data_IF_960865804528
#
_entry.id   IF_960865804528
#
_cell.length_a   1.000
_cell.length_b   1.000
_cell.length_c   1.000
_cell.angle_alpha   90.00
_cell.angle_beta   90.00
_cell.angle_gamma   90.00
#
_symmetry.space_group_name_H-M   'P 1'
#
loop_
_entity.id
_entity.type
_entity.pdbx_description
1 polymer ?
#
# COMPACT_ATOMS: atom_id res chain seq x y z
N UNK A 1 0.30 11.88 -6.89
CA UNK A 1 -0.65 10.61 -7.67
C UNK A 1 0.41 8.91 -8.06
N UNK A 2 1.53 9.60 -9.39
CA UNK A 2 2.19 8.82 -9.95
C UNK A 2 3.12 7.52 -8.96
N UNK A 3 4.12 7.98 -7.85
CA UNK A 3 4.79 7.29 -6.87
C UNK A 3 3.33 6.21 -5.98
N UNK A 4 2.50 7.17 -5.38
CA UNK A 4 1.30 6.79 -5.05
C UNK A 4 0.98 5.62 -5.54
N UNK A 5 0.35 4.77 -6.54
CA UNK A 5 0.19 4.04 -7.38
C UNK A 5 1.14 2.95 -7.33
N UNK A 6 2.41 3.48 -7.81
CA UNK A 6 3.87 2.81 -8.12
C UNK A 6 3.93 1.51 -6.53
N UNK A 7 3.47 2.66 -5.38
CA UNK A 7 4.00 1.94 -4.14
C UNK A 7 2.32 0.93 -3.54
N UNK A 8 1.52 1.31 -4.34
CA UNK A 8 0.44 0.29 -4.44
C UNK A 8 0.48 -0.71 -5.20
N UNK A 9 1.11 -0.95 -6.53
CA UNK A 9 1.40 -1.94 -7.11
C UNK A 9 2.63 -2.63 -6.28
N UNK A 10 3.49 -2.11 -5.97
CA UNK A 10 4.64 -2.74 -5.35
C UNK A 10 4.05 -3.60 -3.96
N UNK A 11 3.06 -3.28 -3.39
CA UNK A 11 2.20 -3.85 -2.46
C UNK A 11 1.33 -5.03 -2.52
N UNK A 12 0.70 -4.87 -3.87
CA UNK A 12 0.42 -5.70 -4.42
C UNK A 12 0.68 -7.09 -4.80
N UNK A 13 1.51 -6.29 -5.90
CA UNK A 13 2.46 -7.55 -5.87
C UNK A 13 3.27 -8.52 -5.10
N UNK A 14 3.63 -7.67 -4.20
CA UNK A 14 4.57 -8.37 -2.74
C UNK A 14 3.57 -9.64 -1.90
N UNK A 15 2.55 -8.56 -1.55
CA UNK A 15 1.40 -9.67 -0.72
C UNK A 15 1.38 -10.89 -1.88
N UNK A 16 0.99 -10.57 -3.12
CA UNK A 16 0.74 -11.84 -4.25
C UNK A 16 1.95 -13.06 -3.85
N UNK A 17 2.78 -12.44 -3.41
CA UNK A 17 3.50 -13.51 -3.45
C UNK A 17 4.39 -13.75 -2.10
N UNK A 18 3.11 -13.60 -1.30
CA UNK A 18 3.14 -13.91 -0.07
C UNK A 18 4.38 -13.17 0.89
N UNK A 19 4.38 -11.89 0.47
CA UNK A 19 5.69 -10.76 1.07
C UNK A 19 5.10 -10.17 2.39
N UNK A 20 5.67 -10.24 3.65
CA UNK A 20 5.15 -9.33 4.82
C UNK A 20 5.04 -8.05 4.24
N UNK A 21 4.03 -7.20 4.13
CA UNK A 21 4.09 -5.81 4.10
C UNK A 21 5.43 -4.66 4.59
N UNK A 22 5.74 -4.99 6.29
CA UNK A 22 6.61 -4.36 6.51
C UNK A 22 7.87 -4.79 5.72
N UNK A 23 8.42 -5.41 5.41
CA UNK A 23 9.54 -5.70 4.18
C UNK A 23 9.46 -5.08 2.85
N UNK A 24 8.35 -4.57 2.52
CA UNK A 24 8.06 -3.59 0.93
C UNK A 24 7.90 -2.22 1.45
N UNK A 25 7.37 -1.96 2.97
CA UNK A 25 7.33 -0.33 3.20
C UNK A 25 8.84 0.10 2.90
N UNK A 26 9.87 -0.17 3.34
CA UNK A 26 10.98 0.23 2.95
C UNK A 26 11.81 0.99 1.76
N UNK A 27 10.66 0.14 0.86
CA UNK A 27 11.06 -0.03 -0.76
C UNK A 27 10.28 0.98 -1.64
N UNK A 28 9.24 1.58 -0.60
CA UNK A 28 8.26 2.37 -1.13
C UNK A 28 8.81 3.71 -1.65
N UNK A 29 8.22 4.68 -2.36
CA UNK A 29 8.73 5.78 -2.99
C UNK A 29 8.27 7.05 -1.81
N UNK A 30 9.57 7.66 -1.09
CA UNK A 30 8.99 8.30 -0.03
C UNK A 30 8.18 9.89 -0.42
N UNK A 31 8.24 10.14 -1.96
CA UNK A 31 6.93 10.99 -2.54
C UNK A 31 5.52 10.20 -2.80
N UNK A 32 5.27 9.00 -2.80
CA UNK A 32 4.36 7.89 -2.65
C UNK A 32 3.99 7.70 -1.08
N UNK A 33 4.38 8.20 -0.15
CA UNK A 33 4.17 8.07 1.08
C UNK A 33 3.03 8.38 1.91
N UNK A 34 2.10 7.59 2.12
CA UNK A 34 0.72 7.79 2.69
C UNK A 34 0.44 7.40 4.29
N UNK A 35 -0.21 9.04 4.84
CA UNK A 35 -0.36 8.76 6.23
C UNK A 35 -0.89 7.03 6.47
N UNK A 36 -1.55 7.05 5.31
CA UNK A 36 -2.39 5.82 5.65
C UNK A 36 -2.03 4.31 5.44
N UNK A 37 -0.79 4.46 5.17
CA UNK A 37 0.10 3.31 5.11
C UNK A 37 0.04 2.50 6.72
N UNK A 38 0.18 3.33 7.88
CA UNK A 38 -0.30 2.50 9.06
C UNK A 38 -2.19 1.01 9.12
N UNK A 39 -3.09 1.85 7.77
CA UNK A 39 -4.15 0.74 7.90
C UNK A 39 -3.55 0.18 6.55
N UNK A 40 -3.05 -0.03 5.79
CA UNK A 40 -2.14 -0.72 5.13
C UNK A 40 -1.55 -1.93 5.91
N UNK A 41 -1.03 -1.57 6.28
CA UNK A 41 -0.37 -2.92 7.35
C UNK A 41 -1.39 -3.97 8.00
N UNK A 42 -2.27 -3.22 8.19
CA UNK A 42 -3.73 -4.18 8.74
C UNK A 42 -4.20 -5.09 7.72
N UNK A 43 -4.08 -4.82 6.27
CA UNK A 43 -4.83 -5.56 4.93
C UNK A 43 -4.08 -6.58 4.39
N UNK A 44 -4.77 -7.59 5.43
CA UNK A 44 -3.95 -9.12 5.07
C UNK A 44 -4.33 -9.49 3.26
N UNK A 45 -5.23 -8.67 3.03
CA UNK A 45 -5.72 -8.91 1.74
C UNK A 45 -5.28 -7.73 0.58
N UNK A 46 -5.20 -8.15 -0.90
CA UNK A 46 -5.19 -7.06 -1.69
C UNK A 46 -6.56 -5.84 -1.72
N UNK A 47 -7.57 -6.87 -1.60
CA UNK A 47 -9.17 -5.83 -1.28
C UNK A 47 -9.34 -5.28 -0.46
N UNK A 48 -8.35 -5.19 0.67
CA UNK A 48 -8.78 -4.95 2.29
C UNK A 48 -7.75 -3.12 1.79
N UNK A 49 -6.68 -3.58 1.04
CA UNK A 49 -5.22 -2.94 0.39
C UNK A 49 -6.42 -1.50 -0.15
N UNK A 50 -7.09 -1.94 -1.31
CA UNK A 50 -7.69 -1.15 -2.43
C UNK A 50 -8.76 -0.10 -1.49
N UNK A 51 -9.47 -0.97 -0.59
CA UNK A 51 -10.28 -0.33 0.12
C UNK A 51 -10.08 0.65 0.99
N UNK A 52 -8.70 0.74 1.82
CA UNK A 52 -8.23 1.72 2.28
C UNK A 52 -7.64 2.45 1.99
N UNK A 53 -7.32 2.56 0.64
CA UNK A 53 -6.39 3.71 -0.06
C UNK A 53 -7.46 4.43 -0.61
N UNK A 54 -8.38 3.75 -1.10
CA UNK A 54 -9.44 4.92 -2.14
C UNK A 54 -10.78 5.13 -1.38
N UNK A 55 -10.82 4.58 -0.18
CA UNK A 55 -12.35 4.58 0.48
C UNK A 55 -12.16 5.47 1.56
N UNK A 56 -10.59 5.74 1.91
CA UNK A 56 -10.58 6.67 2.96
C UNK A 56 -9.56 7.54 2.92
N UNK A 57 -9.22 8.22 1.82
CA UNK A 57 -8.46 9.49 0.88
C UNK A 57 -10.06 10.50 0.23
N UNK A 58 -10.44 11.37 1.48
CA UNK A 58 -11.46 12.26 1.09
C UNK A 58 -10.22 13.03 -0.51
N UNK A 59 -11.41 13.23 -1.21
CA UNK A 59 -10.49 14.19 -2.79
C UNK A 59 -10.39 15.13 -2.52
#
# INVERSE_FOLDING_TARGET
>A
YAYMIDNIVLLITGTLHQRAIGDLLPRCHPLGSFEQLGAITVADTPAQLYTAVLVDTPL
#
